data_IF_339704915004
#
_entry.id   IF_339704915004
#
_cell.length_a   1.000
_cell.length_b   1.000
_cell.length_c   1.000
_cell.angle_alpha   90.00
_cell.angle_beta   90.00
_cell.angle_gamma   90.00
#
_symmetry.space_group_name_H-M   'P 1'
#
loop_
_entity.id
_entity.type
_entity.pdbx_description
1 polymer ?
#
# COMPACT_ATOMS: atom_id res chain seq x y z
N UNK A 1 23.09 4.53 16.84
CA UNK A 1 22.54 5.90 15.10
C UNK A 1 21.55 4.55 14.65
N UNK A 2 20.46 4.68 15.38
CA UNK A 2 19.86 3.68 15.38
C UNK A 2 18.82 3.58 13.53
N UNK A 3 19.00 2.65 12.79
CA UNK A 3 18.52 1.78 11.44
C UNK A 3 17.83 0.97 12.00
N UNK A 4 16.38 1.59 12.76
CA UNK A 4 15.31 0.68 13.26
C UNK A 4 14.30 0.38 12.37
N UNK A 5 14.09 1.50 11.60
CA UNK A 5 13.35 1.97 10.25
C UNK A 5 13.09 0.52 9.56
N UNK A 6 13.34 -1.10 9.88
CA UNK A 6 13.21 -1.65 9.06
C UNK A 6 11.82 -2.43 9.87
N UNK A 7 10.86 -1.42 10.01
CA UNK A 7 9.56 -1.95 10.70
C UNK A 7 8.89 -2.92 9.73
N UNK A 8 8.52 -4.22 9.92
CA UNK A 8 7.74 -4.76 9.33
C UNK A 8 6.10 -4.34 9.19
N UNK A 9 5.96 -3.36 8.36
CA UNK A 9 4.38 -3.10 8.48
C UNK A 9 3.68 -4.01 8.07
N UNK A 10 2.94 -4.44 9.41
CA UNK A 10 1.78 -5.69 9.16
C UNK A 10 0.51 -4.52 9.18
N UNK A 11 -0.44 -5.06 7.56
CA UNK A 11 -1.92 -4.56 7.78
C UNK A 11 -2.21 -5.77 7.18
N UNK A 12 -3.67 -5.93 8.19
CA UNK A 12 -3.95 -6.94 7.91
C UNK A 12 -5.71 -6.65 7.59
N UNK A 13 -6.17 -7.38 7.27
CA UNK A 13 -7.82 -7.26 6.25
C UNK A 13 -8.52 -8.45 5.84
N UNK A 14 -9.47 -8.67 6.63
CA UNK A 14 -9.65 -9.98 6.78
C UNK A 14 -9.19 -11.21 7.26
N UNK A 15 -9.09 -12.54 6.89
CA UNK A 15 -8.21 -13.16 6.73
C UNK A 15 -6.79 -13.31 6.78
N UNK A 16 -6.61 -12.14 5.87
CA UNK A 16 -5.12 -12.24 6.08
C UNK A 16 -4.13 -10.94 6.25
N UNK A 17 -2.67 -11.37 6.05
CA UNK A 17 -2.82 -10.57 6.80
C UNK A 17 -0.96 -9.88 5.72
N UNK A 18 -0.72 -8.91 5.70
CA UNK A 18 -0.02 -8.05 4.33
C UNK A 18 0.99 -7.38 5.11
N UNK A 19 2.60 -8.46 4.67
CA UNK A 19 3.80 -8.10 5.21
C UNK A 19 4.64 -7.43 4.38
N UNK A 20 5.83 -6.64 4.38
CA UNK A 20 6.51 -5.91 3.36
C UNK A 20 7.82 -6.18 4.11
N UNK A 21 8.39 -7.53 3.05
CA UNK A 21 9.53 -8.25 3.74
C UNK A 21 10.85 -7.37 3.24
N UNK A 22 10.33 -6.65 1.68
CA UNK A 22 11.55 -5.85 1.13
C UNK A 22 10.70 -5.47 0.05
N UNK A 23 11.44 -3.90 -0.64
CA UNK A 23 10.89 -2.72 -1.62
C UNK A 23 9.68 -3.32 -2.34
N UNK A 24 10.20 -4.67 -3.14
CA UNK A 24 9.41 -5.48 -4.27
C UNK A 24 8.03 -6.67 -3.72
N UNK A 25 8.15 -6.89 -2.47
CA UNK A 25 7.18 -8.09 -2.23
C UNK A 25 6.14 -7.76 -1.08
N UNK A 26 4.23 -8.17 -1.46
CA UNK A 26 3.49 -7.98 -0.87
C UNK A 26 3.40 -9.57 -0.65
N UNK A 27 3.75 -9.75 1.09
CA UNK A 27 2.74 -11.44 1.42
C UNK A 27 1.45 -11.08 2.08
N UNK A 28 0.44 -11.55 1.30
CA UNK A 28 -0.94 -11.90 1.44
C UNK A 28 -0.76 -12.54 3.19
N UNK A 29 -0.19 -13.63 3.01
CA UNK A 29 -0.83 -14.85 4.00
C UNK A 29 0.66 -15.50 4.05
N UNK A 30 1.04 -16.22 5.01
CA UNK A 30 2.67 -17.10 5.36
C UNK A 30 2.57 -18.13 4.73
N UNK A 31 1.95 -17.84 3.10
CA UNK A 31 2.35 -18.95 2.41
C UNK A 31 1.76 -18.57 0.81
N UNK A 32 1.50 -17.30 0.56
CA UNK A 32 0.99 -16.72 -0.46
C UNK A 32 1.82 -15.46 -0.50
N UNK A 33 2.68 -15.13 -1.38
CA UNK A 33 2.85 -13.85 -1.39
C UNK A 33 3.03 -13.25 -3.19
N UNK A 34 2.84 -12.31 -3.32
CA UNK A 34 2.47 -11.56 -4.91
C UNK A 34 3.76 -10.94 -4.87
N UNK A 35 4.64 -10.92 -5.60
CA UNK A 35 5.76 -10.11 -6.18
C UNK A 35 5.26 -9.25 -7.01
N UNK A 36 5.52 -7.90 -6.50
CA UNK A 36 4.78 -6.60 -7.52
C UNK A 36 6.17 -5.92 -8.38
N UNK A 37 6.06 -4.90 -9.27
CA UNK A 37 6.58 -4.28 -10.00
C UNK A 37 7.85 -3.11 -9.04
N UNK A 38 8.33 -2.88 -8.71
CA UNK A 38 9.05 -2.36 -7.85
C UNK A 38 8.16 -0.71 -7.74
N UNK A 39 8.11 -0.28 -8.86
CA UNK A 39 7.63 1.16 -8.95
C UNK A 39 5.71 0.77 -8.43
N UNK A 40 5.29 0.09 -8.74
CA UNK A 40 4.05 -0.75 -7.92
C UNK A 40 4.28 -0.36 -6.37
N UNK A 41 4.99 -1.25 -6.01
CA UNK A 41 5.50 -1.55 -4.59
C UNK A 41 5.89 -0.39 -3.70
N UNK A 42 6.89 0.85 -4.45
CA UNK A 42 7.04 1.98 -3.96
C UNK A 42 5.73 2.98 -3.95
N UNK A 43 4.94 3.15 -5.25
CA UNK A 43 3.54 4.11 -5.01
C UNK A 43 2.74 3.17 -3.56
N UNK A 44 3.04 1.95 -3.46
CA UNK A 44 1.71 1.19 -2.37
C UNK A 44 2.84 2.83 -0.76
N UNK A 45 3.93 2.05 -1.08
CA UNK A 45 4.52 2.75 0.40
C UNK A 45 4.57 4.17 0.56
N UNK A 46 4.42 4.45 -0.44
CA UNK A 46 4.22 6.15 -0.71
C UNK A 46 3.15 6.44 0.10
N UNK A 47 2.29 5.77 -0.45
CA UNK A 47 0.63 6.11 -0.14
C UNK A 47 0.53 6.04 1.63
N UNK A 48 1.12 4.62 1.99
CA UNK A 48 1.20 4.38 2.82
C UNK A 48 1.21 5.37 4.41
N UNK A 49 2.86 5.77 3.85
CA UNK A 49 3.83 6.51 4.32
C UNK A 49 3.19 7.84 4.36
N UNK A 50 2.01 8.32 3.53
CA UNK A 50 1.63 9.55 3.73
C UNK A 50 -0.15 9.38 3.77
N UNK A 51 -0.29 8.43 4.19
CA UNK A 51 -1.85 7.81 4.30
C UNK A 51 -2.64 9.24 5.24
N UNK A 52 -2.25 10.33 5.67
CA UNK A 52 -2.83 10.86 6.48
C UNK A 52 -3.39 12.59 5.45
N UNK A 53 -3.28 12.39 4.31
CA UNK A 53 -3.55 13.21 3.37
C UNK A 53 -3.63 12.78 2.32
N UNK A 54 -4.50 12.69 0.92
CA UNK A 54 -4.62 12.69 -0.30
C UNK A 54 -3.30 13.36 -1.12
N UNK A 55 -2.44 12.41 -2.00
CA UNK A 55 -1.34 12.21 -2.67
C UNK A 55 -2.14 12.78 -4.08
N UNK A 56 -1.42 13.84 -4.81
CA UNK A 56 -1.57 14.11 -6.20
C UNK A 56 -1.05 12.85 -7.18
N UNK A 57 -1.32 13.48 -7.99
CA UNK A 57 -0.89 12.28 -9.27
C UNK A 57 0.36 13.03 -9.77
N UNK A 58 0.91 14.22 -9.69
CA UNK A 58 2.05 14.59 -10.05
C UNK A 58 2.99 14.58 -9.11
N UNK A 59 2.06 14.43 -7.53
CA UNK A 59 3.42 14.48 -6.65
C UNK A 59 3.96 13.15 -6.81
N UNK A 60 2.66 11.70 -6.77
CA UNK A 60 3.31 10.29 -6.78
C UNK A 60 4.67 10.10 -8.09
N UNK A 61 4.03 11.10 -9.67
CA UNK A 61 4.67 11.02 -10.49
C UNK A 61 6.39 11.74 -9.93
N UNK A 62 6.39 13.02 -9.28
CA UNK A 62 7.82 12.97 -9.00
C UNK A 62 8.47 12.35 -7.90
N UNK A 63 7.43 11.69 -7.09
CA UNK A 63 8.71 11.22 -5.70
C UNK A 63 8.48 9.66 -6.46
N UNK A 64 7.79 8.96 -6.89
CA UNK A 64 8.38 7.36 -7.66
C UNK A 64 8.80 7.54 -9.07
N UNK A 65 8.41 8.32 -10.12
CA UNK A 65 9.26 8.18 -10.85
C UNK A 65 10.13 9.33 -11.32
N UNK A 66 10.32 10.14 -10.55
CA UNK A 66 11.18 11.20 -10.71
C UNK A 66 10.78 12.11 -12.08
N UNK A 67 12.18 12.72 -12.46
CA UNK A 67 11.66 13.10 -14.16
C UNK A 67 11.34 12.21 -15.26
N UNK A 68 11.55 10.75 -15.14
CA UNK A 68 11.56 9.82 -16.22
C UNK A 68 10.08 9.92 -17.21
N UNK A 69 9.11 10.34 -16.17
CA UNK A 69 8.12 10.01 -16.89
C UNK A 69 6.85 10.74 -15.82
N UNK A 70 5.99 11.29 -17.22
CA UNK A 70 5.40 12.10 -16.92
C UNK A 70 3.69 11.95 -17.28
N UNK A 71 3.31 10.91 -17.51
CA UNK A 71 2.29 10.42 -17.43
C UNK A 71 1.15 10.18 -16.48
N UNK A 72 -0.25 10.68 -16.74
CA UNK A 72 -0.78 10.14 -15.55
C UNK A 72 -1.58 8.74 -15.53
N UNK A 73 -1.28 8.18 -16.76
CA UNK A 73 -1.32 6.70 -17.20
C UNK A 73 -0.97 5.88 -16.42
N UNK A 74 0.48 5.95 -16.23
CA UNK A 74 1.44 5.50 -15.40
C UNK A 74 1.21 5.25 -14.18
N UNK A 75 0.55 6.05 -13.19
CA UNK A 75 0.18 6.22 -11.65
C UNK A 75 -1.13 5.55 -12.22
N UNK A 76 -2.26 5.64 -12.70
CA UNK A 76 -3.12 4.63 -12.75
C UNK A 76 -3.36 3.75 -12.80
N UNK A 77 -2.51 3.18 -13.53
CA UNK A 77 -1.59 1.68 -13.83
C UNK A 77 -1.42 0.83 -12.53
N UNK A 78 -0.58 1.08 -12.19
CA UNK A 78 -0.12 1.42 -10.73
C UNK A 78 -0.75 1.30 -9.86
N UNK A 79 -2.04 2.18 -9.37
CA UNK A 79 -3.01 2.45 -8.72
C UNK A 79 -4.19 0.80 -8.65
N UNK A 80 -4.32 0.61 -9.96
CA UNK A 80 -4.78 -0.31 -10.40
C UNK A 80 -4.21 -1.84 -10.17
N UNK A 81 -2.93 -1.48 -10.32
CA UNK A 81 -2.18 -3.28 -9.97
C UNK A 81 -1.87 -3.25 -8.19
N UNK A 82 -1.73 -2.59 -7.31
CA UNK A 82 -1.82 -2.15 -6.42
C UNK A 82 -3.34 -3.28 -5.34
N UNK A 83 -4.16 -1.86 -6.07
CA UNK A 83 -5.65 -2.41 -5.81
C UNK A 83 -5.95 -4.01 -6.23
N UNK A 84 -5.23 -4.24 -7.45
CA UNK A 84 -5.64 -5.79 -7.86
C UNK A 84 -4.51 -6.79 -6.92
N UNK A 85 -3.38 -6.77 -6.50
CA UNK A 85 -2.77 -7.14 -5.40
C UNK A 85 -3.14 -7.10 -3.91
N UNK A 86 -3.99 -5.81 -3.35
CA UNK A 86 -4.60 -5.76 -2.25
C UNK A 86 -5.83 -6.69 -2.37
N UNK A 87 -6.56 -6.93 -3.31
CA UNK A 87 -7.83 -7.26 -3.57
C UNK A 87 -9.06 -5.98 -3.42
N UNK A 88 -8.19 -4.90 -3.72
CA UNK A 88 -9.36 -3.81 -3.27
C UNK A 88 -10.43 -3.42 -4.30
N UNK A 89 -11.33 -3.14 -3.76
CA UNK A 89 -12.22 -3.05 -4.76
C UNK A 89 -13.11 -1.74 -4.82
N UNK A 90 -13.19 -0.67 -6.02
CA UNK A 90 -12.97 0.80 -6.31
C UNK A 90 -14.16 0.99 -5.84
N UNK A 91 -15.38 0.69 -5.74
CA UNK A 91 -16.84 0.99 -5.51
C UNK A 91 -17.33 1.17 -4.41
N UNK A 92 -16.23 -0.13 -3.17
CA UNK A 92 -16.32 -0.24 -2.07
C UNK A 92 -14.55 0.77 -1.19
N UNK A 93 -14.09 1.09 -1.17
CA UNK A 93 -12.45 1.10 -1.49
C UNK A 93 -11.88 0.83 0.23
N UNK A 94 -11.48 0.14 0.73
CA UNK A 94 -11.06 -0.44 2.13
C UNK A 94 -9.18 -0.09 1.55
N UNK A 95 -8.52 0.16 0.75
CA UNK A 95 -7.03 0.52 0.81
C UNK A 95 -6.73 2.33 0.43
N UNK A 96 -7.37 1.88 -0.95
CA UNK A 96 -7.02 3.36 -1.52
C UNK A 96 -8.51 3.99 -1.90
N UNK A 97 -8.62 4.91 -1.34
CA UNK A 97 -9.54 6.06 -1.53
C UNK A 97 -8.87 7.41 -2.66
N UNK A 98 -10.09 7.26 -3.86
CA UNK A 98 -9.72 8.48 -4.93
C UNK A 98 -10.62 9.01 -4.25
N UNK A 99 -9.79 10.28 -4.70
CA UNK A 99 -10.31 11.67 -3.65
C UNK A 99 -10.13 12.82 -5.40
N UNK A 100 -11.59 12.96 -5.81
CA UNK A 100 -11.87 13.33 -7.16
C UNK A 100 -11.31 14.80 -6.63
N UNK A 101 -10.60 15.13 -8.30
CA UNK A 101 -9.69 16.41 -8.55
C UNK A 101 -8.52 16.73 -7.46
N UNK A 102 -8.12 15.26 -6.07
CA UNK A 102 -7.07 15.83 -5.50
C UNK A 102 -6.05 14.50 -5.41
N UNK A 103 -6.41 13.26 -6.21
CA UNK A 103 -5.86 11.67 -6.08
C UNK A 103 -5.81 10.87 -5.55
N UNK A 104 -5.58 10.37 -4.78
CA UNK A 104 -5.67 9.38 -4.01
C UNK A 104 -5.17 9.18 -2.32
N UNK A 105 -5.55 8.35 -1.77
CA UNK A 105 -5.44 8.63 -0.74
C UNK A 105 -5.26 6.64 0.46
N UNK A 106 -4.12 6.72 1.39
CA UNK A 106 -4.59 5.29 1.95
C UNK A 106 -5.48 5.39 2.96
N UNK A 107 -6.15 4.55 3.19
CA UNK A 107 -7.44 4.15 4.34
C UNK A 107 -7.57 2.93 4.82
N UNK A 108 -6.34 2.10 4.24
CA UNK A 108 -6.08 0.92 5.00
C UNK A 108 -5.90 1.35 6.73
N UNK A 109 -6.14 0.15 7.59
CA UNK A 109 -6.05 -0.12 8.55
C UNK A 109 -4.71 -0.60 9.36
N UNK A 110 -3.61 -0.14 9.69
CA UNK A 110 -2.64 -0.80 10.13
C UNK A 110 -3.07 -1.36 11.47
N UNK A 111 -2.32 -2.69 11.32
CA UNK A 111 -2.92 -3.72 12.56
C UNK A 111 -1.27 -4.27 12.83
N UNK A 112 -0.41 -3.49 14.17
CA UNK A 112 0.96 -3.75 14.86
C UNK A 112 0.73 -5.18 15.02
N UNK A 113 1.91 -6.08 14.93
CA UNK A 113 2.01 -7.38 14.76
C UNK A 113 1.84 -8.14 16.29
N UNK A 114 1.87 -6.81 17.08
CA UNK A 114 1.96 -7.19 18.78
C UNK A 114 0.35 -7.09 19.25
N UNK A 115 -0.73 -6.38 18.22
CA UNK A 115 -2.01 -6.89 18.78
C UNK A 115 -2.24 -8.92 18.62
N UNK A 116 -1.57 -8.94 19.32
CA UNK A 116 -2.26 -10.15 19.87
C UNK A 116 -3.82 -10.28 19.89
N UNK A 117 -4.59 -10.60 18.47
CA UNK A 117 -5.84 -11.35 18.53
C UNK A 117 -5.94 -12.22 19.83
N UNK A 118 -6.15 -12.18 21.05
CA UNK A 118 -6.88 -13.09 21.57
C UNK A 118 -7.91 -13.14 21.08
N UNK A 119 -8.30 -13.93 20.25
CA UNK A 119 -9.51 -15.15 19.73
C UNK A 119 -9.97 -15.50 20.98
N UNK A 120 -10.93 -14.24 21.70
CA UNK A 120 -11.73 -15.19 22.73
C UNK A 120 -12.81 -15.73 21.31
N UNK A 121 -12.54 -17.10 21.85
CA UNK A 121 -13.82 -17.89 22.65
C UNK A 121 -13.56 -19.28 22.71
N UNK A 122 -13.70 -20.36 23.94
CA UNK A 122 -14.61 -20.05 24.53
C UNK A 122 -15.32 -21.70 23.94
#
# INVERSE_FOLDING_TARGET
MDNSINSEISIKFQRKSLFFTNEDYIQLNEQDSIKLEPLVSQTLLYLINNSERPISTDELLNKVWGCRYKSQKVVNRSICLVRKALLDNTSEPTFIKTIPKRGYRFIGKFINKDDHIELLRN
#
